data_IF_969445288359
#
_entry.id   IF_969445288359
#
_cell.length_a   1.000
_cell.length_b   1.000
_cell.length_c   1.000
_cell.angle_alpha   90.00
_cell.angle_beta   90.00
_cell.angle_gamma   90.00
#
_symmetry.space_group_name_H-M   'P 1'
#
loop_
_entity.id
_entity.type
_entity.pdbx_description
1 polymer ?
#
# COMPACT_ATOMS: atom_id res chain seq x y z
N UNK A 1 -6.29 -7.46 6.50
CA UNK A 1 -4.57 -8.16 6.29
C UNK A 1 -3.78 -8.29 7.76
N UNK A 2 -3.61 -7.66 8.80
CA UNK A 2 -2.98 -8.28 10.04
C UNK A 2 -3.34 -9.52 10.54
N UNK A 3 -4.50 -9.92 10.48
CA UNK A 3 -5.02 -11.05 10.82
C UNK A 3 -4.27 -12.35 10.30
N UNK A 4 -3.82 -12.38 9.11
CA UNK A 4 -3.04 -13.00 7.71
C UNK A 4 -1.79 -13.11 8.03
N UNK A 5 -1.61 -11.92 8.58
CA UNK A 5 -0.12 -11.59 9.02
C UNK A 5 0.87 -10.62 8.08
N UNK A 6 0.14 -10.42 7.51
CA UNK A 6 0.55 -9.37 5.99
C UNK A 6 -0.48 -7.74 6.59
N UNK A 7 0.16 -6.86 7.49
CA UNK A 7 -0.83 -5.35 7.73
C UNK A 7 -0.62 -4.50 6.90
N UNK A 8 -1.66 -3.62 6.46
CA UNK A 8 -1.81 -2.63 5.16
C UNK A 8 -0.36 -1.87 5.35
N UNK A 9 0.48 -1.14 4.93
CA UNK A 9 1.24 -0.52 4.46
C UNK A 9 0.92 0.73 5.24
N UNK A 10 1.95 1.22 6.21
CA UNK A 10 1.73 2.38 7.00
C UNK A 10 0.81 2.81 7.59
N UNK A 11 0.05 1.10 7.89
CA UNK A 11 -0.89 1.51 9.61
C UNK A 11 -0.82 1.75 10.41
N UNK A 12 -0.85 2.37 11.74
CA UNK A 12 -0.03 3.06 12.80
C UNK A 12 -1.05 1.77 13.67
N UNK A 13 -2.73 1.57 13.26
CA UNK A 13 -3.24 0.65 14.31
C UNK A 13 -2.43 -0.75 14.75
N UNK A 14 -2.04 -0.87 12.85
CA UNK A 14 -2.04 -2.41 13.18
C UNK A 14 -0.08 -2.66 13.01
N UNK A 15 0.32 -1.95 13.08
CA UNK A 15 1.86 -2.14 12.61
C UNK A 15 2.00 -2.70 11.84
N UNK A 16 1.76 -1.57 10.58
CA UNK A 16 2.07 -1.75 9.31
C UNK A 16 2.88 -0.53 8.77
N UNK A 17 3.50 0.42 9.78
CA UNK A 17 4.43 1.06 10.40
C UNK A 17 5.72 1.16 10.48
N UNK A 18 5.85 -0.24 10.39
CA UNK A 18 7.68 -0.84 10.95
C UNK A 18 7.72 -1.92 9.89
N UNK A 19 8.94 -2.12 9.85
CA UNK A 19 9.64 -3.18 9.21
C UNK A 19 9.42 -4.76 9.57
N UNK A 20 8.56 -5.29 9.33
CA UNK A 20 8.26 -6.25 9.87
C UNK A 20 8.97 -7.59 9.21
N UNK A 21 9.61 -7.66 8.07
CA UNK A 21 10.42 -8.81 7.54
C UNK A 21 11.08 -8.03 6.79
N UNK A 22 12.55 -8.84 6.33
CA UNK A 22 13.88 -8.01 5.73
C UNK A 22 15.16 -8.11 6.43
N UNK A 23 15.87 -7.86 5.83
CA UNK A 23 16.77 -7.89 6.34
C UNK A 23 17.27 -6.52 6.73
N UNK A 24 18.24 -6.23 7.93
CA UNK A 24 18.05 -4.59 8.18
C UNK A 24 19.53 -3.76 7.77
N UNK A 25 19.52 -3.89 6.50
CA UNK A 25 20.81 -2.94 6.07
C UNK A 25 20.15 -1.65 6.03
N UNK A 26 21.17 -0.81 6.90
CA UNK A 26 21.06 0.82 6.89
C UNK A 26 20.34 1.41 5.36
N UNK A 27 20.72 1.28 3.84
CA UNK A 27 19.79 1.81 3.39
C UNK A 27 18.67 0.72 2.73
N UNK A 28 18.60 -0.15 3.16
CA UNK A 28 16.74 -0.91 3.70
C UNK A 28 16.14 0.03 4.61
N UNK A 29 15.97 0.17 5.42
CA UNK A 29 15.60 0.90 6.65
C UNK A 29 15.61 2.47 5.93
N UNK A 30 16.45 3.03 5.72
CA UNK A 30 16.32 4.38 5.15
C UNK A 30 15.25 4.41 3.44
N UNK A 31 15.19 3.41 3.04
CA UNK A 31 14.34 3.48 1.85
C UNK A 31 12.77 3.19 2.07
N UNK A 32 12.77 2.42 3.11
CA UNK A 32 11.59 2.43 3.62
C UNK A 32 10.95 3.11 4.45
N UNK A 33 11.59 4.05 5.28
CA UNK A 33 11.22 5.63 5.78
C UNK A 33 10.96 6.26 5.05
N UNK A 34 11.68 6.52 3.92
CA UNK A 34 11.33 7.31 2.17
C UNK A 34 9.67 7.05 1.62
N UNK A 35 9.61 6.00 2.26
CA UNK A 35 8.47 5.42 1.26
C UNK A 35 7.08 5.67 2.31
N UNK A 36 7.50 5.77 3.62
CA UNK A 36 6.41 6.34 4.51
C UNK A 36 5.89 7.30 4.62
N UNK A 37 7.17 8.60 4.06
CA UNK A 37 6.94 9.28 4.53
C UNK A 37 6.30 10.15 3.09
N UNK A 38 6.86 9.36 1.95
CA UNK A 38 5.59 9.32 0.87
C UNK A 38 4.61 8.73 0.70
N UNK A 39 4.24 7.78 0.90
CA UNK A 39 2.55 7.99 1.67
C UNK A 39 2.54 7.78 3.01
N UNK A 40 1.82 8.84 3.95
CA UNK A 40 1.95 8.98 5.35
C UNK A 40 0.56 8.75 6.02
N UNK A 41 0.05 7.96 5.05
CA UNK A 41 -1.52 7.43 5.67
C UNK A 41 -0.91 5.52 5.39
N UNK A 42 -2.37 4.73 6.15
CA UNK A 42 -2.37 3.88 5.31
C UNK A 42 -2.79 3.56 3.72
N UNK A 43 -2.15 2.70 2.97
CA UNK A 43 -2.03 2.77 1.69
C UNK A 43 -3.18 2.24 1.06
N UNK A 44 -4.28 2.30 1.86
CA UNK A 44 -6.01 1.89 1.62
C UNK A 44 -6.53 3.08 0.94
N UNK A 45 -6.63 2.54 -0.65
CA UNK A 45 -8.02 3.66 -1.23
C UNK A 45 -9.57 2.61 -1.81
N UNK A 46 -10.59 2.94 -1.60
CA UNK A 46 -11.66 2.79 -2.18
C UNK A 46 -11.78 3.34 -3.48
N UNK A 47 -11.32 2.65 -4.53
CA UNK A 47 -11.50 3.02 -5.98
C UNK A 47 -12.95 2.65 -6.33
N UNK A 48 -13.53 1.65 -5.91
CA UNK A 48 -14.72 1.79 -7.26
C UNK A 48 -15.28 1.69 -6.06
N UNK A 49 -16.82 2.51 -5.75
CA UNK A 49 -17.98 2.72 -5.32
C UNK A 49 -19.08 2.04 -5.88
N UNK A 50 -20.08 0.60 -5.63
CA UNK A 50 -21.25 0.39 -6.74
C UNK A 50 -22.38 0.13 -5.65
N UNK A 51 -23.14 0.56 -5.91
CA UNK A 51 -24.76 0.32 -5.19
C UNK A 51 -26.02 0.43 -6.31
N UNK A 52 -27.05 -0.17 -5.81
CA UNK A 52 -28.51 -0.03 -6.62
C UNK A 52 -28.86 1.21 -5.76
N UNK A 53 -29.22 2.07 -6.73
CA UNK A 53 -29.70 3.34 -6.19
C UNK A 53 -30.90 2.92 -6.06
N UNK A 54 -31.43 4.09 -4.24
CA UNK A 54 -32.57 3.54 -3.93
C UNK A 54 -33.90 4.06 -4.19
N UNK A 55 -33.81 5.14 -4.71
CA UNK A 55 -35.21 5.89 -5.58
C UNK A 55 -35.20 5.26 -7.32
N UNK A 56 -34.37 5.23 -7.90
CA UNK A 56 -33.80 5.22 -9.88
C UNK A 56 -33.76 3.18 -9.59
N UNK A 57 -33.76 2.44 -8.85
CA UNK A 57 -33.50 1.60 -9.32
C UNK A 57 -32.64 0.81 -10.55
N UNK A 58 -31.63 1.47 -10.16
CA UNK A 58 -30.00 0.81 -11.41
C UNK A 58 -29.52 0.91 -10.43
N UNK A 59 -28.21 -0.04 -11.02
CA UNK A 59 -26.91 -0.01 -10.97
C UNK A 59 -26.01 1.16 -11.13
N UNK A 60 -25.27 1.75 -9.95
CA UNK A 60 -24.82 3.03 -10.06
C UNK A 60 -23.28 2.90 -9.75
N UNK A 61 -22.07 2.76 -10.36
CA UNK A 61 -20.91 2.60 -10.23
C UNK A 61 -20.10 3.66 -10.02
N UNK A 62 -19.31 4.53 -9.31
CA UNK A 62 -18.47 5.41 -9.16
C UNK A 62 -17.07 4.94 -8.87
N UNK A 63 -15.84 5.24 -9.85
CA UNK A 63 -14.84 5.53 -9.45
C UNK A 63 -13.86 6.96 -9.20
N UNK A 64 -12.59 6.38 -8.38
CA UNK A 64 -11.75 7.32 -8.46
C UNK A 64 -10.45 6.99 -8.64
N UNK A 65 -9.78 7.51 -8.96
CA UNK A 65 -8.10 7.34 -9.59
C UNK A 65 -7.51 6.83 -8.45
N UNK A 66 -5.91 6.72 -8.46
CA UNK A 66 -5.50 6.30 -7.51
C UNK A 66 -4.78 7.67 -6.85
N UNK A 67 -5.09 8.18 -5.72
CA UNK A 67 -4.07 9.32 -5.30
C UNK A 67 -2.79 9.10 -5.68
N UNK A 68 -2.08 10.17 -5.70
CA UNK A 68 -0.81 11.02 -6.05
C UNK A 68 0.49 10.16 -5.41
N UNK A 69 0.05 10.01 -4.20
CA UNK A 69 1.11 9.75 -2.54
C UNK A 69 0.91 7.52 -3.30
N UNK A 70 0.25 7.39 -3.31
CA UNK A 70 0.12 5.53 -3.65
C UNK A 70 0.61 5.74 -4.84
N UNK A 71 0.33 6.21 -5.66
CA UNK A 71 0.56 6.16 -7.68
C UNK A 71 2.20 6.38 -7.30
N UNK A 72 2.82 7.32 -6.67
CA UNK A 72 4.52 7.16 -6.17
C UNK A 72 5.10 6.43 -5.37
N UNK A 73 3.99 5.97 -4.13
CA UNK A 73 4.54 4.65 -3.67
C UNK A 73 4.35 3.42 -4.55
N UNK A 74 3.83 3.43 -4.95
CA UNK A 74 3.70 1.81 -6.10
C UNK A 74 4.96 1.38 -7.32
N UNK A 75 5.04 3.20 -7.68
CA UNK A 75 6.09 3.68 -8.85
C UNK A 75 7.60 3.04 -8.05
N UNK A 76 7.76 3.84 -6.62
CA UNK A 76 8.73 3.33 -6.10
C UNK A 76 9.17 2.20 -5.81
N UNK A 77 8.28 1.43 -5.46
CA UNK A 77 8.32 -0.11 -5.39
C UNK A 77 8.57 -0.88 -6.36
N UNK A 78 8.18 -0.68 -7.63
CA UNK A 78 8.29 -1.26 -9.09
C UNK A 78 9.49 -0.95 -9.02
N UNK A 79 10.52 -0.05 -9.50
CA UNK A 79 11.93 0.44 -9.55
C UNK A 79 12.68 -0.51 -9.02
N UNK A 80 12.41 -0.39 -7.38
CA UNK A 80 13.33 -1.34 -6.64
C UNK A 80 13.24 -2.96 -6.50
N UNK A 81 12.27 -3.40 -7.10
CA UNK A 81 11.74 -4.94 -7.70
C UNK A 81 12.78 -4.89 -9.06
N UNK A 82 12.60 -4.51 -10.15
CA UNK A 82 13.36 -4.12 -11.09
C UNK A 82 14.80 -3.82 -11.02
N UNK A 83 15.23 -3.21 -10.09
CA UNK A 83 16.61 -3.06 -9.66
C UNK A 83 17.42 -4.25 -9.19
N UNK A 84 16.45 -5.63 -8.69
CA UNK A 84 16.92 -6.96 -8.43
C UNK A 84 17.40 -6.85 -7.47
N UNK A 85 16.68 -6.18 -6.06
CA UNK A 85 17.40 -5.70 -5.02
C UNK A 85 16.77 -6.62 -3.87
N UNK A 86 15.77 -7.69 -4.39
CA UNK A 86 14.98 -8.78 -3.48
C UNK A 86 15.49 -10.10 -3.81
N UNK A 87 15.71 -10.63 -2.72
CA UNK A 87 16.16 -12.62 -2.77
C UNK A 87 14.03 -12.69 -2.36
N UNK A 88 13.86 -13.61 -3.09
CA UNK A 88 12.21 -13.71 -2.57
C UNK A 88 12.26 -14.24 -1.19
N UNK A 89 10.91 -13.45 -0.47
CA UNK A 89 10.61 -13.36 0.98
C UNK A 89 10.22 -15.38 1.10
N UNK A 90 10.73 -15.77 1.26
CA UNK A 90 9.83 -17.86 1.43
C UNK A 90 8.90 -16.88 2.87
N UNK A 91 7.83 -17.21 2.80
CA UNK A 91 6.36 -16.99 3.76
C UNK A 91 6.57 -18.15 4.89
#
# INVERSE_FOLDING_TARGET
MKSIGHPIFNDERYGGNEILRGNRFANYKKYIENCFALCPRQALHAQTLGFYHPVRKEQMDFTSPLPEDMSALLEKWRRYVEAGSIEPIEV
#
